data_IF_054761576088
#
_entry.id   IF_054761576088
#
_cell.length_a   1.000
_cell.length_b   1.000
_cell.length_c   1.000
_cell.angle_alpha   90.00
_cell.angle_beta   90.00
_cell.angle_gamma   90.00
#
_symmetry.space_group_name_H-M   'P 1'
#
loop_
_entity.id
_entity.type
_entity.pdbx_description
1 polymer ?
#
# COMPACT_ATOMS: atom_id res chain seq x y z
N UNK A 1 13.51 3.84 -26.00
CA UNK A 1 12.63 2.95 -25.27
C UNK A 1 11.30 2.46 -25.81
N UNK A 2 10.80 1.52 -26.53
CA UNK A 2 9.81 1.14 -26.91
C UNK A 2 8.95 0.52 -25.75
N UNK A 3 7.82 1.34 -25.18
CA UNK A 3 6.94 0.81 -24.64
C UNK A 3 5.86 -0.32 -24.67
N UNK A 4 5.72 -1.38 -24.55
CA UNK A 4 4.77 -1.85 -24.58
C UNK A 4 3.24 -1.58 -24.14
N UNK A 5 2.60 -2.00 -24.90
CA UNK A 5 1.01 -1.39 -25.15
C UNK A 5 0.35 -1.52 -24.01
N UNK A 6 0.46 -3.11 -22.92
CA UNK A 6 0.19 -2.73 -21.42
C UNK A 6 0.31 -2.02 -20.58
N UNK A 7 1.54 -1.45 -21.18
CA UNK A 7 2.08 -0.28 -19.97
C UNK A 7 1.71 0.77 -20.52
N UNK A 8 1.36 1.18 -21.60
CA UNK A 8 0.58 2.57 -22.26
C UNK A 8 -0.73 2.82 -21.89
N UNK A 9 -1.35 1.15 -22.13
CA UNK A 9 -2.98 1.28 -21.51
C UNK A 9 -3.30 1.72 -19.99
N UNK A 10 -2.00 1.22 -19.25
CA UNK A 10 -2.51 1.02 -17.40
C UNK A 10 -1.53 2.96 -17.23
N UNK A 11 -1.01 3.42 -18.24
CA UNK A 11 -0.70 4.23 -17.78
C UNK A 11 -1.90 5.76 -18.41
N UNK A 12 -2.40 5.50 -19.39
CA UNK A 12 -3.62 5.73 -20.04
C UNK A 12 -4.73 5.90 -18.89
N UNK A 13 -5.21 5.28 -18.71
CA UNK A 13 -6.01 4.64 -17.64
C UNK A 13 -5.99 5.61 -15.95
N UNK A 14 -4.77 4.96 -15.23
CA UNK A 14 -4.60 5.56 -14.17
C UNK A 14 -4.27 6.90 -14.27
N UNK A 15 -3.24 7.47 -15.28
CA UNK A 15 -3.11 8.86 -15.35
C UNK A 15 -4.10 9.69 -15.72
N UNK A 16 -5.29 9.34 -16.43
CA UNK A 16 -6.48 9.87 -16.38
C UNK A 16 -7.43 10.30 -15.16
N UNK A 17 -7.33 8.53 -14.59
CA UNK A 17 -8.13 8.61 -12.97
C UNK A 17 -7.13 9.67 -11.98
N UNK A 18 -6.40 10.00 -11.81
CA UNK A 18 -5.69 11.11 -11.33
C UNK A 18 -5.73 12.47 -11.65
N UNK A 19 -5.79 12.76 -12.81
CA UNK A 19 -6.06 13.76 -13.29
C UNK A 19 -7.62 14.22 -13.32
N UNK A 20 -8.51 13.29 -13.22
CA UNK A 20 -9.85 13.34 -12.97
C UNK A 20 -9.87 13.68 -11.45
N UNK A 21 -9.47 13.25 -10.64
CA UNK A 21 -9.00 13.37 -8.70
C UNK A 21 -8.64 15.02 -8.61
N UNK A 22 -7.92 15.16 -9.54
CA UNK A 22 -7.14 16.48 -8.97
C UNK A 22 -8.30 17.35 -9.87
N UNK A 23 -8.81 17.45 -10.64
CA UNK A 23 -9.55 18.67 -11.45
C UNK A 23 -10.75 18.12 -10.74
N UNK A 24 -11.41 17.17 -10.07
CA UNK A 24 -12.12 17.97 -8.87
C UNK A 24 -12.12 18.13 -7.43
N UNK A 25 -10.75 17.48 -7.02
CA UNK A 25 -10.07 18.55 -5.96
C UNK A 25 -10.37 19.97 -6.44
N UNK A 26 -9.54 21.03 -7.35
CA UNK A 26 -9.69 21.99 -7.74
C UNK A 26 -11.11 22.23 -7.87
N UNK A 27 -11.85 21.96 -8.30
CA UNK A 27 -13.31 22.37 -8.49
C UNK A 27 -14.27 22.15 -6.97
N UNK A 28 -13.60 21.83 -6.41
CA UNK A 28 -14.25 21.26 -4.70
C UNK A 28 -13.39 22.59 -4.09
N UNK A 29 -11.93 22.97 -4.32
CA UNK A 29 -11.49 24.38 -3.79
C UNK A 29 -12.37 25.19 -4.25
N UNK A 30 -13.14 25.69 -5.65
CA UNK A 30 -13.87 27.01 -5.92
C UNK A 30 -15.23 26.53 -5.68
N UNK A 31 -15.46 26.19 -4.47
CA UNK A 31 -16.93 25.64 -4.70
C UNK A 31 -17.73 25.35 -3.07
N UNK A 32 -16.11 25.34 -2.03
CA UNK A 32 -16.52 25.16 -1.28
C UNK A 32 -17.19 26.31 -0.50
N UNK A 33 -17.74 26.00 0.96
CA UNK A 33 -18.17 27.36 1.99
C UNK A 33 -17.18 28.01 2.18
N UNK A 34 -17.39 29.31 2.19
CA UNK A 34 -16.79 30.65 2.71
C UNK A 34 -17.93 31.46 3.92
N UNK A 35 -16.91 32.37 4.22
CA UNK A 35 -17.69 32.90 5.66
C UNK A 35 -18.82 32.97 4.71
N UNK A 36 -19.30 33.96 3.41
CA UNK A 36 -20.36 34.95 3.29
C UNK A 36 -21.94 34.03 2.89
N UNK A 37 -20.93 31.94 3.20
CA UNK A 37 -22.70 31.20 2.81
C UNK A 37 -22.91 30.88 3.76
N UNK A 38 -22.69 31.13 5.19
CA UNK A 38 -22.74 30.56 6.24
C UNK A 38 -24.19 31.17 7.04
N UNK A 39 -24.88 30.94 8.01
CA UNK A 39 -25.93 31.85 8.50
C UNK A 39 -26.50 31.33 9.83
N UNK A 40 -26.33 32.64 10.83
CA UNK A 40 -26.13 32.43 12.01
C UNK A 40 -27.55 32.81 12.16
N UNK A 41 -28.10 31.48 13.29
CA UNK A 41 -30.02 31.52 13.84
C UNK A 41 -30.14 31.10 15.34
N UNK A 42 -30.76 30.90 16.02
CA UNK A 42 -30.63 30.91 17.42
C UNK A 42 -29.70 30.72 17.68
N UNK A 43 -28.34 31.43 17.75
CA UNK A 43 -27.00 30.96 17.96
C UNK A 43 -26.48 29.86 17.42
N UNK A 44 -26.72 29.32 16.17
CA UNK A 44 -25.85 28.24 15.48
C UNK A 44 -25.23 28.61 14.43
N UNK A 45 -24.66 27.91 14.04
CA UNK A 45 -23.62 28.22 12.60
C UNK A 45 -24.37 26.93 11.67
N UNK A 46 -25.50 27.27 10.91
CA UNK A 46 -26.03 26.75 9.70
C UNK A 46 -24.99 26.81 8.34
N UNK A 47 -24.61 25.56 8.38
CA UNK A 47 -23.84 25.06 6.76
C UNK A 47 -25.00 24.24 5.93
N UNK A 48 -24.61 25.27 4.54
CA UNK A 48 -25.88 24.95 3.54
C UNK A 48 -25.82 23.34 2.79
N UNK A 49 -26.22 22.77 1.79
CA UNK A 49 -25.68 22.09 1.02
C UNK A 49 -24.97 22.59 -0.21
N UNK A 50 -23.97 21.91 -0.39
CA UNK A 50 -22.59 22.27 -0.85
C UNK A 50 -21.94 21.35 -2.39
N UNK A 51 -21.68 21.91 -3.62
CA UNK A 51 -21.48 20.79 -4.38
C UNK A 51 -19.63 20.40 -3.67
N UNK A 52 -19.36 20.91 -3.03
CA UNK A 52 -17.49 20.93 -2.82
C UNK A 52 -17.62 19.90 -1.93
N UNK A 53 -18.38 19.19 -0.74
CA UNK A 53 -18.71 17.93 -0.46
C UNK A 53 -18.64 16.54 -1.46
N UNK A 54 -19.32 16.76 -2.23
CA UNK A 54 -19.58 15.68 -3.38
C UNK A 54 -18.48 15.37 -4.25
N UNK A 55 -17.86 16.84 -5.03
CA UNK A 55 -16.58 16.54 -5.39
C UNK A 55 -15.31 16.28 -4.82
N UNK A 56 -15.40 16.65 -3.47
CA UNK A 56 -13.93 16.51 -2.70
C UNK A 56 -13.91 14.56 -2.12
N UNK A 57 -15.39 14.15 -2.32
CA UNK A 57 -15.18 12.84 -1.72
C UNK A 57 -15.22 11.70 -3.52
N UNK A 58 -15.43 12.26 -4.11
CA UNK A 58 -15.50 11.79 -5.84
C UNK A 58 -13.82 11.90 -6.21
N UNK A 59 -12.78 13.03 -5.62
CA UNK A 59 -11.89 13.03 -5.86
C UNK A 59 -10.89 12.16 -4.80
N UNK A 60 -11.15 12.24 -3.45
CA UNK A 60 -11.09 11.49 -3.06
C UNK A 60 -10.73 9.55 -3.45
N UNK A 61 -12.00 8.64 -4.02
CA UNK A 61 -12.02 7.83 -4.66
C UNK A 61 -11.39 7.78 -5.68
N UNK A 62 -11.39 8.72 -6.45
CA UNK A 62 -10.08 8.35 -7.35
C UNK A 62 -9.04 8.46 -7.63
N UNK A 63 -8.61 8.81 -6.48
CA UNK A 63 -7.35 8.58 -5.94
C UNK A 63 -6.91 7.37 -5.57
N UNK A 64 -7.57 6.90 -4.46
CA UNK A 64 -7.88 5.62 -4.07
C UNK A 64 -7.37 4.72 -4.88
N UNK A 65 -8.74 4.31 -6.07
CA UNK A 65 -8.57 3.41 -7.46
C UNK A 65 -7.24 3.86 -8.08
N UNK A 66 -6.45 5.08 -8.67
CA UNK A 66 -5.71 5.28 -9.05
C UNK A 66 -4.47 4.11 -8.08
N UNK A 67 -4.02 4.18 -6.81
CA UNK A 67 -3.30 4.00 -6.03
C UNK A 67 -3.38 3.00 -6.25
N UNK A 68 -5.12 2.19 -6.05
CA UNK A 68 -4.86 0.56 -6.26
C UNK A 68 -4.32 0.07 -7.38
N UNK A 69 -4.82 0.39 -8.43
CA UNK A 69 -4.33 -0.31 -9.73
C UNK A 69 -2.53 0.41 -9.75
N UNK A 70 -1.80 0.71 -9.13
CA UNK A 70 -0.33 0.83 -8.75
C UNK A 70 -0.13 0.05 -7.87
N UNK A 71 -0.67 -0.60 -6.55
CA UNK A 71 -0.45 -2.12 -6.17
C UNK A 71 -0.61 -2.81 -6.89
N UNK A 72 -1.52 -3.04 -7.46
CA UNK A 72 -1.57 -4.30 -8.32
C UNK A 72 -1.20 -4.57 -9.67
N UNK A 73 -0.93 -3.02 -10.08
CA UNK A 73 0.02 -3.85 -11.42
C UNK A 73 1.57 -3.99 -10.81
N UNK A 74 1.92 -2.99 -9.87
CA UNK A 74 3.85 -2.86 -9.18
C UNK A 74 3.99 -4.18 -8.50
N UNK A 75 2.61 -5.38 -8.30
CA UNK A 75 3.48 -6.54 -8.13
C UNK A 75 2.86 -7.17 -6.20
N UNK A 76 2.04 -6.27 -5.87
CA UNK A 76 2.09 -6.83 -4.43
C UNK A 76 1.93 -8.02 -3.71
N UNK A 77 1.80 -8.86 -4.56
CA UNK A 77 1.13 -10.39 -4.59
C UNK A 77 2.48 -11.16 -5.20
N UNK A 78 3.79 -10.94 -4.74
CA UNK A 78 4.70 -11.39 -4.94
C UNK A 78 5.21 -12.52 -4.97
N UNK A 79 4.58 -13.94 -5.66
CA UNK A 79 4.63 -15.56 -5.67
C UNK A 79 5.12 -16.00 -6.93
N UNK A 80 4.68 -15.24 -8.41
CA UNK A 80 4.41 -15.72 -9.39
C UNK A 80 5.07 -15.26 -10.63
N UNK A 81 5.56 -13.97 -10.90
CA UNK A 81 6.33 -13.96 -12.05
C UNK A 81 7.65 -13.38 -12.05
N UNK A 82 8.25 -13.99 -12.82
CA UNK A 82 10.04 -13.95 -13.29
C UNK A 82 10.10 -12.45 -13.95
N UNK A 83 10.70 -11.52 -12.49
CA UNK A 83 10.80 -10.06 -13.08
C UNK A 83 12.04 -10.23 -13.92
N UNK A 84 12.10 -9.91 -15.16
CA UNK A 84 13.27 -9.37 -15.88
C UNK A 84 14.29 -8.60 -14.80
N UNK A 85 15.48 -8.72 -14.41
CA UNK A 85 16.03 -7.89 -13.36
C UNK A 85 16.23 -6.27 -13.90
N UNK A 86 15.60 -5.59 -13.32
CA UNK A 86 15.88 -3.74 -13.74
C UNK A 86 17.57 -3.74 -13.42
N UNK A 87 18.31 -2.67 -14.20
CA UNK A 87 19.90 -2.47 -13.86
C UNK A 87 19.47 -2.08 -12.21
N UNK A 88 20.47 -2.11 -11.20
CA UNK A 88 19.99 -1.93 -9.86
C UNK A 88 19.70 -0.34 -9.70
N UNK A 89 20.32 0.29 -10.22
CA UNK A 89 20.22 1.78 -10.51
C UNK A 89 18.63 2.09 -10.73
N UNK A 90 18.04 1.60 -11.59
CA UNK A 90 16.58 1.83 -12.12
C UNK A 90 15.39 1.07 -10.94
N UNK A 91 16.29 0.18 -10.46
CA UNK A 91 14.88 -0.65 -9.34
C UNK A 91 14.59 0.33 -8.02
N UNK A 92 16.23 0.85 -8.04
CA UNK A 92 15.62 1.96 -6.89
C UNK A 92 15.26 3.08 -6.70
N UNK A 93 15.27 3.54 -7.93
CA UNK A 93 14.57 4.92 -8.82
C UNK A 93 13.05 4.28 -8.20
N UNK A 94 12.85 3.59 -8.99
CA UNK A 94 11.06 2.79 -9.51
C UNK A 94 10.76 2.84 -7.65
N UNK A 95 11.31 2.23 -6.78
CA UNK A 95 11.32 1.84 -5.26
C UNK A 95 10.91 3.24 -4.90
N UNK A 96 11.86 4.16 -4.81
CA UNK A 96 11.45 5.88 -4.22
C UNK A 96 10.54 6.17 -4.66
N UNK A 97 10.40 5.96 -5.88
CA UNK A 97 9.08 6.89 -6.39
C UNK A 97 8.07 6.28 -6.37
N UNK A 98 8.07 4.79 -6.30
CA UNK A 98 6.66 4.00 -5.09
C UNK A 98 6.37 4.56 -3.37
N UNK A 99 7.81 4.60 -2.85
CA UNK A 99 7.17 5.01 -1.54
C UNK A 99 6.92 6.44 -1.23
N UNK A 100 7.38 7.19 -1.99
CA UNK A 100 7.18 8.75 -2.28
C UNK A 100 5.51 9.32 -2.82
N UNK A 101 5.07 8.57 -3.63
CA UNK A 101 3.72 8.23 -4.38
C UNK A 101 2.86 8.11 -3.39
N UNK A 102 2.81 6.98 -2.72
CA UNK A 102 1.93 6.42 -1.30
C UNK A 102 1.97 7.44 -0.12
N UNK A 103 3.35 7.96 0.15
CA UNK A 103 2.87 8.91 1.33
C UNK A 103 2.15 10.81 0.50
N UNK A 104 2.43 10.85 -0.59
CA UNK A 104 1.86 12.14 -1.12
C UNK A 104 0.00 12.10 -0.88
N UNK A 105 0.01 10.43 -1.59
CA UNK A 105 -1.20 9.81 -1.76
C UNK A 105 -1.69 9.90 -0.70
N UNK A 106 -1.46 9.30 0.45
CA UNK A 106 -2.43 9.34 2.11
C UNK A 106 -2.60 10.87 2.63
N UNK A 107 -1.51 11.70 2.21
CA UNK A 107 -1.33 13.34 2.37
C UNK A 107 -2.44 13.73 1.38
N UNK A 108 -2.69 13.13 0.40
CA UNK A 108 -3.61 14.08 -0.67
C UNK A 108 -4.96 13.45 -0.03
N UNK A 109 -5.00 12.46 -0.01
CA UNK A 109 -6.56 12.06 0.50
C UNK A 109 -6.96 12.07 1.99
N UNK A 110 -6.31 12.86 3.09
CA UNK A 110 -6.69 13.01 3.99
C UNK A 110 -7.03 14.73 3.97
N UNK A 111 -6.32 15.23 2.75
CA UNK A 111 -6.82 16.59 2.51
C UNK A 111 -8.35 16.46 2.05
N UNK A 112 -8.04 15.82 0.66
CA UNK A 112 -9.06 15.56 -0.08
C UNK A 112 -10.94 15.45 1.35
N UNK A 113 -11.14 14.13 2.07
CA UNK A 113 -11.52 13.87 2.98
C UNK A 113 -11.70 14.65 3.75
N UNK A 114 -11.03 15.68 4.71
CA UNK A 114 -10.79 16.71 5.85
C UNK A 114 -11.77 17.34 5.38
N UNK A 115 -11.15 18.21 3.26
CA UNK A 115 -11.78 19.05 3.00
C UNK A 115 -13.00 19.11 2.97
N UNK A 116 -13.99 17.78 2.23
CA UNK A 116 -15.44 17.18 2.35
C UNK A 116 -15.86 16.92 3.36
N UNK A 117 -15.35 16.54 4.92
CA UNK A 117 -15.79 16.73 6.47
C UNK A 117 -16.10 17.96 6.47
N UNK A 118 -15.55 19.33 6.78
CA UNK A 118 -15.32 20.80 7.23
C UNK A 118 -16.47 21.03 5.86
N UNK A 119 -16.85 20.85 4.30
CA UNK A 119 -17.85 21.52 3.58
C UNK A 119 -19.10 20.45 3.60
N UNK A 120 -19.71 19.48 4.88
CA UNK A 120 -20.61 18.18 5.29
C UNK A 120 -21.93 20.03 5.43
N UNK A 121 -22.93 19.44 5.38
CA UNK A 121 -24.19 20.36 5.70
C UNK A 121 -24.67 19.74 7.03
N UNK A 122 -25.31 20.89 7.61
CA UNK A 122 -25.88 21.04 9.45
C UNK A 122 -25.55 21.92 10.27
N UNK A 123 -25.93 22.32 10.97
CA UNK A 123 -25.86 22.75 12.25
C UNK A 123 -24.56 22.30 12.93
N UNK A 124 -24.09 23.42 13.57
CA UNK A 124 -22.75 24.08 14.26
C UNK A 124 -22.55 24.85 15.50
N UNK A 125 -22.21 24.47 16.92
CA UNK A 125 -21.71 25.67 17.19
C UNK A 125 -21.04 26.81 17.11
N UNK A 126 -20.90 28.07 17.73
CA UNK A 126 -20.04 28.74 17.51
C UNK A 126 -18.68 28.49 17.88
N UNK A 127 -18.13 29.13 17.62
CA UNK A 127 -16.79 29.62 18.66
C UNK A 127 -17.19 30.72 20.13
N UNK A 128 -16.37 30.24 20.88
CA UNK A 128 -16.71 31.79 22.29
C UNK A 128 -17.06 32.50 21.93
N UNK A 129 -16.38 33.05 20.91
CA UNK A 129 -16.37 35.01 20.35
C UNK A 129 -17.65 34.96 19.02
N UNK A 130 -18.56 33.96 18.85
CA UNK A 130 -19.81 33.75 18.13
C UNK A 130 -19.22 33.42 16.63
N UNK A 131 -18.30 33.46 16.39
CA UNK A 131 -18.14 33.50 14.90
C UNK A 131 -17.94 31.56 14.45
N UNK A 132 -18.47 31.41 13.31
CA UNK A 132 -18.41 29.96 12.30
C UNK A 132 -17.42 29.90 11.94
N UNK A 133 -16.70 28.28 12.10
CA UNK A 133 -15.28 27.93 11.66
C UNK A 133 -15.43 27.69 9.96
N UNK A 134 -14.89 27.66 9.49
CA UNK A 134 -14.49 27.59 7.60
C UNK A 134 -13.57 26.93 7.69
N UNK A 135 -13.35 26.16 6.09
CA UNK A 135 -12.30 25.46 5.77
C UNK A 135 -11.57 26.77 5.44
N UNK A 136 -9.85 26.28 5.66
CA UNK A 136 -8.95 27.30 4.79
C UNK A 136 -8.74 27.33 3.29
N UNK A 137 -8.49 27.93 3.18
CA UNK A 137 -8.13 28.08 1.66
C UNK A 137 -6.78 27.16 1.49
N UNK A 138 -6.71 26.34 -0.03
CA UNK A 138 -5.85 25.49 -0.17
C UNK A 138 -5.88 23.99 0.43
N UNK A 139 -6.80 23.71 0.89
CA UNK A 139 -7.14 22.50 1.48
C UNK A 139 -7.21 21.56 0.31
N UNK A 140 -8.63 21.99 -0.50
CA UNK A 140 -8.46 21.11 -1.65
C UNK A 140 -7.92 21.13 -3.09
N UNK A 141 -7.11 22.20 -2.70
CA UNK A 141 -5.95 22.49 -4.06
C UNK A 141 -4.61 21.72 -3.69
N UNK A 142 -4.72 21.99 -2.53
CA UNK A 142 -3.35 21.25 -1.55
C UNK A 142 -3.51 20.08 -2.16
N UNK A 143 -4.36 19.19 -1.69
CA UNK A 143 -5.09 17.48 -2.06
C UNK A 143 -4.93 17.47 -3.62
N UNK A 144 -5.53 18.21 -4.40
CA UNK A 144 -5.20 18.15 -5.43
C UNK A 144 -3.97 17.97 -6.74
N UNK A 145 -2.96 19.55 -6.03
CA UNK A 145 -1.29 19.02 -6.54
C UNK A 145 -0.85 17.84 -5.92
N UNK A 146 -1.45 17.55 -4.25
CA UNK A 146 -0.33 16.18 -4.29
C UNK A 146 -0.70 15.26 -5.20
N UNK A 147 -2.06 14.37 -5.09
CA UNK A 147 -2.61 13.88 -6.33
C UNK A 147 -2.19 13.68 -7.97
N UNK A 148 -1.70 15.16 -8.40
CA UNK A 148 -1.01 14.97 -9.34
C UNK A 148 0.15 14.36 -9.12
N UNK A 149 0.90 14.63 -8.34
CA UNK A 149 2.40 14.64 -7.56
C UNK A 149 2.91 12.58 -7.33
N UNK A 150 1.71 12.39 -6.42
CA UNK A 150 1.42 10.99 -6.18
C UNK A 150 1.45 10.35 -7.80
N UNK A 151 0.47 10.80 -8.51
CA UNK A 151 -0.23 10.17 -9.30
C UNK A 151 1.41 10.26 -10.77
N UNK A 152 2.21 11.20 -10.86
CA UNK A 152 3.62 11.05 -11.62
C UNK A 152 4.59 10.43 -11.40
N UNK A 153 4.97 9.91 -10.05
CA UNK A 153 5.80 8.90 -9.15
C UNK A 153 5.42 7.60 -9.58
N UNK A 154 3.94 7.52 -9.32
CA UNK A 154 3.45 6.50 -9.42
C UNK A 154 3.79 5.60 -10.83
N UNK A 155 3.28 6.78 -11.65
CA UNK A 155 3.79 6.38 -13.46
C UNK A 155 5.26 6.17 -13.37
N UNK A 156 6.03 7.25 -12.53
CA UNK A 156 7.50 6.86 -12.96
C UNK A 156 7.99 5.73 -12.09
N UNK A 157 7.35 5.61 -11.57
CA UNK A 157 7.72 3.90 -10.82
C UNK A 157 6.90 3.01 -11.46
N UNK A 158 6.20 3.02 -11.89
CA UNK A 158 5.43 1.82 -12.75
C UNK A 158 6.62 1.46 -14.03
N UNK A 159 6.41 2.88 -14.64
CA UNK A 159 7.16 2.45 -15.94
C UNK A 159 8.92 2.33 -15.69
N UNK A 160 9.81 2.47 -14.41
CA UNK A 160 10.76 2.00 -14.05
C UNK A 160 11.00 0.96 -13.88
N UNK A 161 9.79 0.07 -12.78
CA UNK A 161 9.85 -1.01 -12.68
C UNK A 161 9.49 -2.07 -13.94
N UNK A 162 8.61 -1.53 -14.68
CA UNK A 162 8.50 -2.84 -15.85
C UNK A 162 9.11 -2.27 -17.64
N UNK A 163 9.64 -1.38 -17.21
CA UNK A 163 9.72 -0.83 -18.83
C UNK A 163 11.49 -1.44 -19.27
N UNK A 164 12.08 -2.44 -19.05
CA UNK A 164 13.24 -3.18 -19.51
C UNK A 164 12.61 -4.50 -20.28
N UNK A 165 12.56 -4.49 -21.45
CA UNK A 165 12.72 -5.65 -22.16
C UNK A 165 14.10 -6.70 -21.85
N UNK A 166 13.97 -7.87 -21.82
CA UNK A 166 15.53 -8.22 -21.31
C UNK A 166 16.26 -7.94 -23.12
N UNK A 167 17.44 -6.80 -22.06
CA UNK A 167 18.29 -6.82 -23.06
C UNK A 167 19.12 -7.53 -23.59
N UNK A 168 19.46 -7.91 -24.45
CA UNK A 168 19.24 -9.31 -25.17
C UNK A 168 20.15 -10.35 -24.45
N UNK A 169 19.92 -11.35 -23.92
CA UNK A 169 21.11 -12.23 -23.66
C UNK A 169 21.84 -12.29 -24.84
N UNK A 170 23.47 -12.42 -24.74
CA UNK A 170 24.50 -12.38 -25.56
C UNK A 170 23.99 -13.47 -26.24
N UNK A 171 23.64 -13.28 -27.54
CA UNK A 171 24.00 -14.52 -28.70
C UNK A 171 25.15 -15.64 -28.51
N UNK A 172 25.35 -16.43 -27.81
CA UNK A 172 26.05 -17.58 -27.82
C UNK A 172 25.56 -18.21 -29.14
N UNK A 173 26.51 -17.99 -30.34
CA UNK A 173 26.27 -18.40 -31.58
C UNK A 173 27.04 -17.49 -32.73
N UNK A 174 28.09 -17.07 -32.78
CA UNK A 174 29.60 -16.63 -33.23
C UNK A 174 30.54 -17.07 -33.40
N UNK A 175 31.09 -17.93 -34.43
CA UNK A 175 31.89 -18.97 -34.38
C UNK A 175 33.41 -18.14 -34.09
N UNK A 176 34.35 -19.26 -33.25
CA UNK A 176 35.56 -19.10 -32.67
C UNK A 176 36.69 -18.98 -34.05
N UNK A 177 37.97 -18.16 -33.74
CA UNK A 177 39.04 -18.27 -34.38
C UNK A 177 39.97 -19.34 -33.37
N UNK A 178 40.22 -19.98 -33.97
CA UNK A 178 41.50 -20.97 -33.20
C UNK A 178 42.78 -20.30 -32.34
N UNK A 179 43.08 -20.79 -31.43
CA UNK A 179 44.23 -20.23 -31.04
C UNK A 179 44.66 -18.95 -29.76
N UNK A 180 44.36 -19.35 -28.47
CA UNK A 180 45.21 -18.77 -27.51
C UNK A 180 44.33 -19.76 -26.30
N UNK A 181 45.54 -20.68 -25.45
CA UNK A 181 45.38 -20.92 -24.14
C UNK A 181 45.28 -19.57 -23.11
N UNK A 182 44.98 -19.95 -21.71
CA UNK A 182 45.27 -19.45 -20.66
C UNK A 182 44.19 -19.51 -19.41
N UNK A 183 44.10 -20.62 -18.49
CA UNK A 183 43.74 -20.84 -17.22
C UNK A 183 42.45 -19.65 -16.52
N UNK A 184 41.43 -20.85 -15.58
CA UNK A 184 41.81 -22.15 -15.00
C UNK A 184 40.62 -22.55 -15.00
N UNK A 185 39.84 -23.56 -14.59
CA UNK A 185 38.96 -24.59 -14.43
C UNK A 185 38.71 -24.52 -12.75
N UNK A 186 37.21 -24.41 -12.64
CA UNK A 186 36.92 -24.67 -11.37
C UNK A 186 35.57 -25.53 -10.65
N UNK A 187 35.42 -26.43 -11.57
CA UNK A 187 34.13 -27.61 -11.30
C UNK A 187 34.42 -29.08 -10.88
N UNK A 188 33.59 -29.00 -9.57
CA UNK A 188 34.03 -30.58 -8.77
C UNK A 188 33.37 -32.05 -9.76
N UNK A 189 34.39 -32.39 -9.81
CA UNK A 189 34.14 -33.44 -10.92
C UNK A 189 33.85 -34.69 -9.74
N UNK A 190 32.94 -35.49 -9.74
CA UNK A 190 32.57 -36.80 -8.89
C UNK A 190 33.33 -37.80 -9.31
N UNK A 191 34.45 -38.21 -8.81
CA UNK A 191 34.98 -39.13 -8.69
C UNK A 191 34.59 -40.78 -8.67
N UNK A 192 34.44 -41.57 -10.07
CA UNK A 192 34.81 -42.56 -10.20
C UNK A 192 35.42 -43.76 -9.94
N UNK A 193 35.03 -45.24 -10.14
CA UNK A 193 36.23 -46.12 -9.30
C UNK A 193 36.85 -46.69 -10.81
N UNK A 194 38.14 -46.95 -10.29
CA UNK A 194 38.94 -47.95 -11.19
C UNK A 194 39.65 -49.24 -10.69
N UNK A 195 40.40 -50.21 -11.16
CA UNK A 195 39.68 -51.74 -10.47
C UNK A 195 41.08 -52.80 -10.13
N UNK A 196 40.84 -53.80 -9.15
CA UNK A 196 42.03 -54.87 -9.38
C UNK A 196 43.41 -54.75 -8.82
N UNK A 197 43.73 -55.94 -8.00
CA UNK A 197 44.74 -56.33 -7.45
C UNK A 197 44.94 -56.77 -5.96
N UNK A 198 45.53 -57.86 -5.80
CA UNK A 198 45.52 -59.34 -4.56
C UNK A 198 46.55 -58.85 -3.67
N UNK A 199 45.78 -59.22 -2.40
CA UNK A 199 46.68 -59.70 -1.15
C UNK A 199 46.35 -59.88 -0.12
N UNK A 200 46.94 -60.66 0.76
CA UNK A 200 46.17 -61.49 1.62
C UNK A 200 46.72 -61.12 3.15
N UNK A 201 45.48 -61.06 4.11
CA UNK A 201 46.27 -61.03 5.62
C UNK A 201 45.27 -60.33 6.56
N UNK A 202 44.65 -61.67 7.08
CA UNK A 202 44.26 -62.06 8.71
C UNK A 202 43.58 -60.99 9.36
N UNK A 203 42.47 -61.04 10.11
CA UNK A 203 41.83 -61.00 11.00
C UNK A 203 42.47 -60.70 12.64
N UNK A 204 42.22 -59.68 13.50
CA UNK A 204 40.94 -60.72 14.45
C UNK A 204 39.70 -59.80 15.01
N UNK A 205 38.49 -60.65 15.11
CA UNK A 205 37.07 -60.54 15.79
C UNK A 205 37.08 -60.44 17.45
N UNK A 206 36.11 -60.00 18.12
CA UNK A 206 34.79 -60.12 17.99
C UNK A 206 34.16 -58.60 18.41
N UNK A 207 32.91 -58.12 18.47
CA UNK A 207 31.82 -58.40 18.85
C UNK A 207 30.31 -57.97 19.00
N UNK A 208 29.23 -59.24 19.00
CA UNK A 208 28.33 -59.14 18.98
C UNK A 208 26.52 -58.40 19.15
N UNK A 209 26.23 -57.82 18.75
CA UNK A 209 25.05 -59.00 18.22
C UNK A 209 23.63 -58.26 17.89
N UNK A 210 22.53 -58.37 17.33
CA UNK A 210 21.43 -57.80 17.00
C UNK A 210 20.23 -58.47 17.67
N UNK A 211 18.81 -58.46 17.77
CA UNK A 211 18.14 -57.58 16.83
C UNK A 211 17.18 -57.16 18.32
N UNK A 212 15.69 -56.37 18.47
CA UNK A 212 14.72 -56.90 17.52
C UNK A 212 13.85 -55.51 17.95
N UNK A 213 12.84 -55.34 17.41
CA UNK A 213 11.56 -54.02 17.75
C UNK A 213 10.17 -54.06 18.50
N UNK A 214 9.56 -53.19 18.79
CA UNK A 214 8.01 -52.97 19.12
C UNK A 214 8.27 -52.72 20.76
N UNK A 215 7.21 -51.46 21.04
CA UNK A 215 6.58 -50.93 22.21
C UNK A 215 5.46 -49.87 21.80
N UNK A 216 4.40 -49.61 22.44
CA UNK A 216 3.42 -48.24 22.50
C UNK A 216 4.16 -46.94 23.12
N UNK A 217 3.76 -45.63 22.53
CA UNK A 217 4.06 -44.39 23.01
C UNK A 217 3.31 -43.36 23.18
N UNK A 218 1.92 -43.52 23.06
CA UNK A 218 0.88 -42.43 23.20
C UNK A 218 1.34 -41.02 23.25
N UNK A 219 0.99 -39.83 22.57
CA UNK A 219 0.98 -38.44 23.17
C UNK A 219 1.09 -37.50 22.87
N UNK A 220 1.33 -36.46 21.98
CA UNK A 220 1.12 -34.89 21.24
C UNK A 220 0.04 -34.83 20.27
N UNK A 221 -1.18 -33.82 21.23
CA UNK A 221 -1.88 -33.37 20.19
C UNK A 221 -1.49 -31.87 20.68
N UNK A 222 -1.51 -31.18 19.68
CA UNK A 222 -1.55 -29.64 19.38
C UNK A 222 -2.40 -29.42 18.53
N UNK A 223 -3.68 -28.82 18.39
CA UNK A 223 -4.49 -27.73 17.21
C UNK A 223 -4.44 -26.61 17.03
N UNK A 224 -4.68 -26.58 16.32
CA UNK A 224 -4.67 -24.66 15.80
C UNK A 224 -5.83 -23.64 16.24
N UNK A 225 -5.46 -22.75 16.48
CA UNK A 225 -6.29 -21.46 16.73
C UNK A 225 -7.29 -21.29 17.86
N UNK A 226 -7.22 -20.18 18.17
CA UNK A 226 -8.65 -19.18 19.01
C UNK A 226 -8.58 -19.53 20.38
N UNK A 227 -8.43 -18.15 20.84
CA UNK A 227 -9.37 -17.65 21.51
C UNK A 227 -8.85 -16.41 22.53
N UNK A 228 -8.29 -15.07 22.16
CA UNK A 228 -7.58 -14.22 23.22
C UNK A 228 -8.79 -13.06 22.58
N UNK A 229 -9.55 -13.17 24.00
CA UNK A 229 -11.16 -12.47 23.96
C UNK A 229 -11.33 -12.33 25.31
N UNK A 230 -9.90 -11.52 26.25
CA UNK A 230 -9.52 -11.45 27.74
C UNK A 230 -10.86 -10.22 27.89
N UNK A 231 -11.91 -10.53 28.67
CA UNK A 231 -12.79 -9.76 29.30
C UNK A 231 -12.20 -9.03 30.31
N UNK A 232 -12.44 -7.69 30.21
CA UNK A 232 -12.64 -6.89 31.09
C UNK A 232 -13.56 -6.64 32.18
N UNK A 233 -13.49 -7.07 33.59
CA UNK A 233 -14.53 -6.82 34.44
C UNK A 233 -15.18 -5.11 34.61
N UNK A 234 -16.70 -5.29 34.51
CA UNK A 234 -17.88 -4.18 34.80
C UNK A 234 -17.37 -3.02 35.68
N UNK A 235 -17.64 -1.82 35.29
CA UNK A 235 -17.60 -0.63 36.36
C UNK A 235 -19.12 -0.75 36.99
N UNK A 236 -18.53 -0.18 38.39
CA UNK A 236 -19.56 -0.29 39.17
C UNK A 236 -20.80 1.16 38.62
N UNK A 237 -22.05 0.43 38.73
CA UNK A 237 -22.68 2.32 38.78
C UNK A 237 -23.37 2.98 39.08
N UNK A 238 -22.95 3.75 38.74
CA UNK A 238 -23.47 5.21 39.63
C UNK A 238 -24.98 5.83 39.22
N UNK A 239 -25.88 5.26 39.76
CA UNK A 239 -27.13 6.15 40.01
C UNK A 239 -27.76 7.26 39.12
N UNK A 240 -28.26 7.63 38.45
CA UNK A 240 -29.44 8.82 37.57
C UNK A 240 -29.58 9.55 39.03
N UNK A 241 -28.74 10.77 38.79
CA UNK A 241 -29.51 11.92 39.47
C UNK A 241 -30.56 12.40 39.10
N UNK A 242 -31.67 12.84 39.29
CA UNK A 242 -33.07 13.36 39.26
C UNK A 242 -32.57 14.82 39.09
N UNK A 243 -33.30 15.20 37.65
CA UNK A 243 -33.08 16.41 37.18
C UNK A 243 -34.78 17.17 37.65
N UNK A 244 -34.99 17.85 38.43
CA UNK A 244 -36.15 18.55 38.55
C UNK A 244 -36.11 19.70 37.06
N UNK A 245 -38.01 19.84 36.93
CA UNK A 245 -37.95 20.23 35.15
C UNK A 245 -37.91 21.94 35.20
N UNK A 246 -37.91 23.13 34.81
CA UNK A 246 -37.52 23.80 34.25
C UNK A 246 -39.06 24.65 35.01
N UNK A 247 -38.43 25.61 35.58
CA UNK A 247 -39.62 26.39 35.81
C UNK A 247 -40.57 27.48 34.17
N UNK A 248 -41.53 27.38 34.12
CA UNK A 248 -41.84 28.53 32.66
C UNK A 248 -41.53 29.77 33.63
N UNK A 249 -41.26 30.77 32.65
CA UNK A 249 -41.48 32.07 32.67
C UNK A 249 -42.58 32.11 32.07
N UNK A 250 -43.19 33.07 33.17
CA UNK A 250 -44.75 33.78 32.98
C UNK A 250 -44.25 35.63 31.80
N UNK A 251 -45.56 35.15 30.84
CA UNK A 251 -45.50 36.57 30.52
C UNK A 251 -46.38 37.87 31.21
N UNK A 252 -45.64 38.87 31.41
CA UNK A 252 -46.01 40.06 31.51
C UNK A 252 -45.09 41.18 30.77
#
# INVERSE_FOLDING_TARGET
MKMDQKTIIVCSVVGSLGVLSAILGFSAEGTKLTVSDLYVDGGVCLYPQNPALGLGVCAAIFLIVAQIAFAVVGGCCGCCRSRAIPSESNRIIGVVCAVFSWIMAIIAFSLLVTGAAWNTTGTRDPSPFGLCYVLKDGIFAGGAVLTLVATALGLTSYVMLRGQPATAAPKEGEQMPAGAAVISMGQPQFQQQPPQGQGYGQAPNPHYAPPPAQGQGYGAHTANQQQQQQQLPPPPGRGYGQYPPPKGHEQV
#
